data_IF_810516739267
#
_entry.id   IF_810516739267
#
_cell.length_a   1.000
_cell.length_b   1.000
_cell.length_c   1.000
_cell.angle_alpha   90.00
_cell.angle_beta   90.00
_cell.angle_gamma   90.00
#
_symmetry.space_group_name_H-M   'P 1'
#
loop_
_entity.id
_entity.type
_entity.pdbx_description
1 polymer ?
#
# COMPACT_ATOMS: atom_id res chain seq x y z
N UNK A 1 4.87 23.99 -68.12
CA UNK A 1 3.93 23.27 -67.02
C UNK A 1 2.72 23.58 -67.11
N UNK A 2 1.64 23.23 -67.24
CA UNK A 2 0.46 23.39 -67.10
C UNK A 2 -0.21 23.87 -65.52
N UNK A 3 -0.13 24.86 -65.15
CA UNK A 3 -1.32 25.22 -63.58
C UNK A 3 -2.31 25.03 -64.15
N UNK A 4 -2.85 24.32 -63.11
CA UNK A 4 -4.33 24.35 -62.90
C UNK A 4 -5.05 25.14 -61.41
N UNK A 5 -6.01 25.93 -62.27
CA UNK A 5 -6.56 26.52 -60.98
C UNK A 5 -7.36 26.33 -59.74
N UNK A 6 -7.45 26.58 -59.05
CA UNK A 6 -8.77 25.67 -57.65
C UNK A 6 -9.77 26.55 -57.59
N UNK A 7 -10.58 26.24 -58.17
CA UNK A 7 -11.82 26.53 -58.39
C UNK A 7 -12.49 27.64 -57.01
N UNK A 8 -11.96 26.66 -55.63
CA UNK A 8 -12.51 26.99 -55.00
C UNK A 8 -11.74 28.67 -53.88
N UNK A 9 -10.10 28.28 -53.74
CA UNK A 9 -9.84 29.52 -53.60
C UNK A 9 -8.85 30.37 -54.69
N UNK A 10 -9.21 30.04 -55.67
CA UNK A 10 -8.50 30.38 -57.12
C UNK A 10 -6.61 30.87 -57.33
N UNK A 11 -6.22 29.73 -56.31
CA UNK A 11 -4.58 29.75 -56.45
C UNK A 11 -4.07 28.51 -57.49
N UNK A 12 -3.07 29.06 -57.67
CA UNK A 12 -2.60 28.03 -58.99
C UNK A 12 -1.56 27.01 -58.56
N UNK A 13 -1.94 25.99 -59.08
CA UNK A 13 -1.37 24.76 -58.54
C UNK A 13 -0.72 23.43 -59.32
N UNK A 14 0.06 22.84 -59.28
CA UNK A 14 0.76 22.08 -60.48
C UNK A 14 -0.62 21.08 -60.39
N UNK A 15 -1.29 20.56 -59.54
CA UNK A 15 -2.09 19.41 -59.72
C UNK A 15 -3.47 19.63 -58.77
N UNK A 16 -4.56 19.19 -59.31
CA UNK A 16 -5.83 19.18 -58.62
C UNK A 16 -5.94 17.51 -58.45
N UNK A 17 -6.73 17.82 -56.89
CA UNK A 17 -7.24 16.36 -55.98
C UNK A 17 -8.66 16.65 -55.84
N UNK A 18 -9.01 15.47 -56.94
CA UNK A 18 -11.01 15.92 -56.69
C UNK A 18 -11.09 17.30 -57.33
N UNK A 19 -10.28 17.92 -58.30
CA UNK A 19 -11.16 19.27 -58.26
C UNK A 19 -10.64 20.34 -57.77
N UNK A 20 -9.69 20.00 -56.50
CA UNK A 20 -9.43 21.31 -55.68
C UNK A 20 -8.28 21.23 -55.01
N UNK A 21 -7.67 22.69 -54.53
CA UNK A 21 -6.20 22.10 -54.62
C UNK A 21 -6.12 21.85 -53.44
N UNK A 22 -4.54 20.85 -53.21
CA UNK A 22 -4.66 20.05 -51.92
C UNK A 22 -5.41 21.25 -50.79
N UNK A 23 -4.75 21.79 -50.38
CA UNK A 23 -5.09 22.71 -49.70
C UNK A 23 -6.59 22.77 -49.20
N UNK A 24 -7.52 23.07 -50.14
CA UNK A 24 -9.11 23.18 -50.19
C UNK A 24 -9.28 21.79 -50.05
N UNK A 25 -8.76 20.72 -50.99
CA UNK A 25 -9.26 19.49 -50.53
C UNK A 25 -9.20 18.80 -48.89
N UNK A 26 -7.94 19.20 -48.31
CA UNK A 26 -7.99 19.20 -46.99
C UNK A 26 -9.01 19.52 -45.91
N UNK A 27 -9.15 20.49 -46.42
CA UNK A 27 -10.37 21.50 -45.52
C UNK A 27 -11.56 20.67 -45.87
N UNK A 28 -12.32 20.01 -46.67
CA UNK A 28 -13.28 19.77 -47.31
C UNK A 28 -13.17 18.38 -46.89
N UNK A 29 -12.31 17.67 -46.81
CA UNK A 29 -11.77 15.90 -46.40
C UNK A 29 -11.28 15.81 -45.21
N UNK A 30 -11.15 16.39 -43.62
CA UNK A 30 -10.37 16.29 -43.15
C UNK A 30 -10.26 14.53 -42.13
N UNK A 31 -8.77 14.63 -42.15
CA UNK A 31 -8.27 13.28 -41.58
C UNK A 31 -9.16 12.36 -40.60
N UNK A 32 -9.90 13.68 -39.59
CA UNK A 32 -10.45 13.40 -38.54
C UNK A 32 -12.07 13.92 -38.34
N UNK A 33 -12.96 13.63 -37.76
CA UNK A 33 -14.27 13.69 -37.49
C UNK A 33 -14.93 13.34 -36.22
N UNK A 34 -15.66 14.11 -35.20
CA UNK A 34 -16.48 13.39 -34.30
C UNK A 34 -17.68 12.83 -34.95
N UNK A 35 -17.80 11.51 -34.77
CA UNK A 35 -18.74 10.96 -35.16
C UNK A 35 -20.20 10.96 -34.15
N UNK A 36 -19.59 11.02 -33.00
CA UNK A 36 -20.62 10.47 -31.53
C UNK A 36 -20.30 11.79 -30.58
N UNK A 37 -21.30 12.24 -29.68
CA UNK A 37 -20.99 12.79 -28.65
C UNK A 37 -19.80 11.46 -27.14
N UNK A 38 -18.72 12.37 -26.37
CA UNK A 38 -18.21 11.26 -25.68
C UNK A 38 -18.57 11.55 -24.34
N UNK A 39 -19.25 10.61 -23.20
CA UNK A 39 -19.75 10.55 -22.10
C UNK A 39 -18.98 10.62 -21.51
N UNK A 40 -18.28 10.99 -20.67
CA UNK A 40 -17.49 10.26 -19.15
C UNK A 40 -18.26 10.25 -18.03
N UNK A 41 -18.42 9.56 -17.12
CA UNK A 41 -18.83 9.47 -16.18
C UNK A 41 -17.55 10.23 -15.27
N UNK A 42 -18.13 11.33 -13.60
CA UNK A 42 -17.55 11.80 -12.88
C UNK A 42 -18.08 11.45 -11.34
N UNK A 43 -17.55 10.69 -10.79
CA UNK A 43 -18.04 10.54 -9.21
C UNK A 43 -17.63 11.50 -8.30
N UNK A 44 -19.59 12.14 -8.09
CA UNK A 44 -19.65 13.76 -7.61
C UNK A 44 -18.58 13.89 -5.83
N UNK A 45 -18.25 12.25 -5.17
CA UNK A 45 -17.83 11.91 -3.94
C UNK A 45 -16.28 12.68 -4.25
N UNK A 46 -16.02 11.15 -4.83
CA UNK A 46 -14.46 10.88 -4.85
C UNK A 46 -13.37 11.92 -6.26
N UNK A 47 -14.26 12.40 -7.30
CA UNK A 47 -13.45 12.61 -8.76
C UNK A 47 -13.37 11.63 -8.83
N UNK A 48 -13.35 10.62 -8.85
CA UNK A 48 -13.06 9.51 -10.06
C UNK A 48 -13.85 9.45 -11.05
N UNK A 49 -13.23 8.92 -12.64
CA UNK A 49 -13.54 9.13 -13.68
C UNK A 49 -13.95 7.82 -14.43
N UNK A 50 -15.19 7.39 -14.79
CA UNK A 50 -15.25 6.14 -16.10
C UNK A 50 -15.47 6.38 -17.21
N UNK A 51 -15.50 5.68 -18.00
CA UNK A 51 -15.73 5.62 -19.87
C UNK A 51 -16.09 4.28 -20.18
N UNK A 52 -17.52 4.23 -20.85
CA UNK A 52 -17.89 3.23 -20.77
C UNK A 52 -18.00 2.07 -19.75
N UNK A 53 -17.67 0.73 -20.49
CA UNK A 53 -17.51 -0.42 -19.32
C UNK A 53 -16.24 -0.44 -18.49
N UNK A 54 -15.36 0.46 -19.02
CA UNK A 54 -13.97 0.55 -18.29
C UNK A 54 -13.57 0.67 -16.76
N UNK A 55 -13.28 0.15 -15.60
CA UNK A 55 -13.02 0.69 -14.49
C UNK A 55 -12.61 2.21 -13.89
N UNK A 56 -13.39 2.65 -12.65
CA UNK A 56 -13.15 3.74 -12.61
C UNK A 56 -11.65 4.17 -12.00
N UNK A 57 -11.07 5.23 -12.39
CA UNK A 57 -9.67 5.66 -12.46
C UNK A 57 -9.70 7.26 -11.81
N UNK A 58 -8.87 7.68 -11.22
CA UNK A 58 -8.26 9.15 -11.01
C UNK A 58 -7.22 9.73 -11.70
N UNK A 59 -6.48 8.77 -12.16
CA UNK A 59 -5.49 9.14 -13.29
C UNK A 59 -5.95 9.59 -14.25
N UNK A 60 -6.21 10.73 -15.23
CA UNK A 60 -6.43 11.08 -16.13
C UNK A 60 -5.84 10.41 -17.35
N UNK A 61 -4.83 10.25 -17.40
CA UNK A 61 -4.18 9.13 -18.15
C UNK A 61 -4.35 8.00 -18.39
N UNK A 62 -4.81 7.12 -17.58
CA UNK A 62 -5.69 5.94 -17.17
C UNK A 62 -6.74 6.18 -18.10
N UNK A 63 -7.53 7.16 -17.86
CA UNK A 63 -8.30 7.59 -18.46
C UNK A 63 -8.35 8.08 -20.32
N UNK A 64 -7.65 8.31 -20.33
CA UNK A 64 -6.70 8.89 -21.87
C UNK A 64 -6.98 7.39 -22.66
N UNK A 65 -6.12 6.83 -22.24
CA UNK A 65 -5.57 5.27 -22.55
C UNK A 65 -6.99 4.87 -22.68
N UNK A 66 -7.45 4.24 -22.00
CA UNK A 66 -9.19 4.20 -22.04
C UNK A 66 -10.05 4.42 -23.47
N UNK A 67 -9.86 5.64 -23.78
CA UNK A 67 -10.70 6.78 -24.58
C UNK A 67 -9.77 6.47 -25.80
N UNK A 68 -8.75 6.34 -25.52
CA UNK A 68 -7.96 6.04 -26.95
C UNK A 68 -7.98 4.71 -27.56
N UNK A 69 -8.22 3.95 -26.83
CA UNK A 69 -8.56 2.30 -27.12
C UNK A 69 -9.91 1.92 -27.66
N UNK A 70 -10.61 2.93 -27.76
CA UNK A 70 -12.44 2.93 -27.91
C UNK A 70 -12.27 3.80 -28.74
N UNK A 71 -11.49 4.78 -29.53
CA UNK A 71 -11.48 6.11 -30.30
C UNK A 71 -11.70 5.64 -31.81
N UNK A 72 -11.86 4.21 -32.32
CA UNK A 72 -13.02 3.88 -33.34
C UNK A 72 -15.10 4.62 -33.15
N UNK A 73 -15.14 4.40 -31.78
CA UNK A 73 -16.74 4.35 -31.65
C UNK A 73 -16.78 5.44 -31.57
N UNK A 74 -16.24 6.95 -31.54
CA UNK A 74 -16.83 8.17 -31.80
C UNK A 74 -15.72 9.07 -32.74
N UNK A 75 -14.69 8.32 -33.38
CA UNK A 75 -14.33 8.94 -34.25
C UNK A 75 -14.19 8.12 -35.78
N UNK A 76 -14.31 9.55 -36.61
CA UNK A 76 -14.47 8.95 -38.08
C UNK A 76 -12.85 9.21 -38.74
N UNK A 77 -11.85 8.41 -39.28
CA UNK A 77 -10.63 9.15 -39.70
C UNK A 77 -10.79 9.09 -41.64
N UNK A 78 -10.73 9.73 -41.94
CA UNK A 78 -10.82 10.52 -43.55
C UNK A 78 -9.79 10.01 -44.15
N UNK A 79 -8.64 9.06 -43.89
CA UNK A 79 -7.78 8.82 -44.48
C UNK A 79 -6.75 7.68 -43.92
N UNK A 80 -5.13 7.90 -44.29
CA UNK A 80 -4.15 6.61 -43.57
C UNK A 80 -3.83 7.66 -42.60
N UNK A 81 -3.76 7.25 -41.68
CA UNK A 81 -3.68 7.45 -39.95
C UNK A 81 -2.16 6.76 -39.33
N UNK A 82 -1.09 7.03 -39.10
CA UNK A 82 -0.54 6.94 -38.98
C UNK A 82 -0.07 6.85 -37.28
N UNK A 83 -0.21 8.04 -36.59
CA UNK A 83 -0.48 8.19 -34.96
C UNK A 83 -1.37 8.97 -34.58
N UNK A 84 -1.84 8.63 -33.28
CA UNK A 84 -3.22 9.34 -32.87
C UNK A 84 -2.80 9.58 -31.37
N UNK A 85 -2.73 11.27 -31.33
CA UNK A 85 -2.78 11.45 -29.87
C UNK A 85 -3.53 11.79 -29.09
N UNK A 86 -4.30 11.50 -27.96
CA UNK A 86 -5.36 11.94 -27.66
C UNK A 86 -4.84 12.69 -25.90
N UNK A 87 -5.65 13.76 -25.81
CA UNK A 87 -5.71 14.75 -24.46
C UNK A 87 -7.38 14.86 -23.85
N UNK A 88 -7.14 14.54 -22.92
CA UNK A 88 -8.78 14.49 -21.94
C UNK A 88 -8.43 15.83 -20.88
N UNK A 89 -9.48 16.92 -21.14
CA UNK A 89 -9.34 18.19 -19.92
C UNK A 89 -10.72 17.67 -19.45
N UNK A 90 -11.31 17.10 -18.35
CA UNK A 90 -12.41 16.85 -18.09
C UNK A 90 -13.20 18.48 -16.90
N UNK A 91 -12.08 18.99 -16.85
CA UNK A 91 -11.83 20.17 -15.60
C UNK A 91 -12.65 21.23 -16.81
N UNK A 92 -12.03 21.05 -17.85
CA UNK A 92 -12.58 21.97 -18.98
C UNK A 92 -13.37 21.34 -20.01
N UNK A 93 -13.95 20.36 -19.90
CA UNK A 93 -14.96 19.63 -20.41
C UNK A 93 -14.60 19.51 -21.75
N UNK A 94 -12.82 19.16 -22.40
CA UNK A 94 -12.82 19.38 -23.71
C UNK A 94 -11.99 18.34 -23.97
N UNK A 95 -11.94 17.20 -25.31
CA UNK A 95 -11.11 15.91 -25.33
C UNK A 95 -10.20 16.58 -27.29
N UNK A 96 -8.77 16.84 -26.67
CA UNK A 96 -7.95 17.39 -27.75
C UNK A 96 -7.57 15.95 -28.61
N UNK A 97 -7.28 15.75 -29.76
CA UNK A 97 -7.47 14.84 -30.70
C UNK A 97 -6.24 15.18 -32.04
N UNK A 98 -5.06 14.81 -31.73
CA UNK A 98 -4.01 15.17 -32.69
C UNK A 98 -3.81 13.94 -33.45
N UNK A 99 -4.08 13.88 -34.57
CA UNK A 99 -3.80 13.05 -36.04
C UNK A 99 -3.17 12.83 -36.21
N UNK A 100 -1.95 12.17 -37.23
CA UNK A 100 -0.87 11.84 -38.50
C UNK A 100 -1.37 11.45 -38.99
N UNK A 101 -1.28 12.01 -40.80
CA UNK A 101 -1.68 10.89 -41.73
C UNK A 101 -1.91 11.64 -42.88
N UNK A 102 -2.15 11.21 -43.94
CA UNK A 102 -2.79 11.39 -45.20
C UNK A 102 -4.11 11.05 -45.29
N UNK A 103 -4.82 11.91 -45.82
CA UNK A 103 -6.42 11.95 -46.43
C UNK A 103 -6.63 11.02 -47.68
N UNK A 104 -7.18 10.34 -47.90
CA UNK A 104 -7.61 9.61 -49.29
C UNK A 104 -7.85 10.29 -50.47
N UNK A 105 -6.90 9.97 -51.02
CA UNK A 105 -6.83 10.77 -52.48
C UNK A 105 -5.74 11.88 -52.66
N UNK A 106 -5.09 12.00 -51.38
CA UNK A 106 -3.77 12.85 -51.46
C UNK A 106 -2.64 11.72 -51.30
N UNK A 107 -1.34 11.96 -52.25
CA UNK A 107 -0.43 11.42 -52.37
C UNK A 107 1.04 12.01 -51.37
N UNK A 108 0.56 12.96 -50.24
CA UNK A 108 1.32 13.77 -49.99
C UNK A 108 2.59 13.42 -48.31
N UNK A 109 2.79 14.03 -48.20
CA UNK A 109 3.65 13.52 -46.98
C UNK A 109 2.68 13.94 -45.62
N UNK A 110 2.59 12.74 -44.66
CA UNK A 110 1.79 13.05 -43.89
C UNK A 110 1.82 14.06 -42.58
N UNK A 111 0.44 14.50 -42.79
CA UNK A 111 0.43 15.85 -41.95
C UNK A 111 -0.14 15.93 -41.10
N UNK A 112 0.05 16.41 -39.28
CA UNK A 112 -1.09 16.68 -38.47
C UNK A 112 -2.18 17.48 -38.63
N UNK A 113 -3.13 17.00 -37.91
CA UNK A 113 -4.82 17.42 -37.84
C UNK A 113 -5.54 17.79 -36.60
N UNK A 114 -5.53 18.62 -36.03
CA UNK A 114 -6.15 18.63 -34.65
C UNK A 114 -7.35 18.69 -34.42
N UNK A 115 -7.93 17.71 -34.10
CA UNK A 115 -9.51 18.63 -33.17
C UNK A 115 -9.71 18.40 -31.75
N UNK A 116 -10.73 19.29 -31.48
CA UNK A 116 -11.34 19.97 -30.30
C UNK A 116 -12.51 19.97 -30.51
N UNK A 117 -12.78 18.59 -29.35
CA UNK A 117 -14.09 18.38 -28.90
C UNK A 117 -14.87 18.26 -27.84
N UNK A 118 -16.26 18.73 -27.97
CA UNK A 118 -16.83 19.09 -26.58
C UNK A 118 -17.04 17.62 -25.73
N UNK A 119 -16.61 17.21 -24.21
CA UNK A 119 -16.79 16.07 -23.29
C UNK A 119 -18.00 16.45 -22.74
N UNK A 120 -18.63 15.70 -22.42
CA UNK A 120 -20.07 15.77 -21.71
C UNK A 120 -19.45 14.47 -20.21
N UNK A 121 -19.80 15.52 -19.58
CA UNK A 121 -19.91 14.91 -17.83
C UNK A 121 -20.74 14.97 -17.55
N UNK A 122 -21.06 12.99 -16.72
CA UNK A 122 -22.24 12.48 -16.56
C UNK A 122 -22.29 12.23 -15.10
N UNK A 123 -22.43 13.33 -14.01
CA UNK A 123 -22.31 13.01 -12.35
C UNK A 123 -22.96 11.85 -12.08
N UNK A 124 -22.58 10.93 -11.27
CA UNK A 124 -22.60 9.62 -10.76
C UNK A 124 -21.85 9.32 -9.06
N UNK A 125 -22.05 8.28 -9.22
CA UNK A 125 -21.59 7.50 -7.69
C UNK A 125 -20.33 6.04 -8.26
N UNK A 126 -19.55 6.36 -7.91
CA UNK A 126 -18.23 5.36 -8.13
C UNK A 126 -18.82 4.21 -7.07
N UNK A 127 -18.37 2.87 -7.89
CA UNK A 127 -19.09 1.65 -6.86
C UNK A 127 -18.41 1.81 -5.69
N UNK A 128 -17.07 1.89 -5.50
CA UNK A 128 -16.37 2.38 -3.54
C UNK A 128 -17.18 3.22 -2.82
N UNK A 129 -17.45 4.42 -3.81
CA UNK A 129 -18.40 5.45 -2.62
C UNK A 129 -19.81 5.39 -2.55
N UNK A 130 -20.79 4.14 -3.69
CA UNK A 130 -21.66 3.80 -3.16
C UNK A 130 -21.26 2.78 -1.58
N UNK A 131 -20.31 1.47 -1.65
CA UNK A 131 -20.02 0.90 -0.93
C UNK A 131 -20.14 1.54 0.55
N UNK A 132 -19.72 2.43 0.37
CA UNK A 132 -18.82 2.80 1.55
C UNK A 132 -20.22 3.89 2.37
N UNK A 133 -21.29 4.92 1.64
CA UNK A 133 -22.00 4.85 2.14
C UNK A 133 -22.93 3.91 2.79
N UNK A 134 -23.17 3.01 1.61
CA UNK A 134 -24.18 2.32 2.65
C UNK A 134 -23.17 0.92 3.24
N UNK A 135 -22.25 1.54 3.94
CA UNK A 135 -21.35 0.37 5.22
C UNK A 135 -21.22 -0.55 4.31
N UNK A 136 -20.91 -1.11 3.19
CA UNK A 136 -20.96 -2.58 2.64
C UNK A 136 -19.46 -2.85 2.21
N UNK A 137 -18.57 -3.60 3.42
CA UNK A 137 -17.22 -3.86 3.18
C UNK A 137 -17.34 -4.79 2.34
N UNK A 138 -15.93 -4.13 1.21
CA UNK A 138 -15.65 -4.92 -0.04
C UNK A 138 -14.55 -6.06 0.39
N UNK A 139 -13.75 -5.72 1.07
CA UNK A 139 -12.10 -5.95 1.87
C UNK A 139 -12.64 -5.82 3.52
N UNK A 140 -11.69 -7.01 4.24
CA UNK A 140 -11.65 -7.01 5.41
C UNK A 140 -10.16 -7.20 6.45
N UNK A 141 -9.48 -6.41 6.25
CA UNK A 141 -8.59 -6.50 7.24
C UNK A 141 -8.04 -7.17 8.42
N UNK A 142 -7.92 -8.54 9.00
CA UNK A 142 -7.68 -8.44 10.53
C UNK A 142 -6.36 -9.18 11.02
N UNK A 143 -6.16 -7.78 11.40
CA UNK A 143 -4.86 -7.88 12.79
C UNK A 143 -4.85 -9.26 13.68
N UNK A 144 -3.86 -9.66 13.99
CA UNK A 144 -4.08 -10.75 14.91
C UNK A 144 -2.49 -11.12 15.30
N UNK A 145 -2.44 -11.59 16.59
CA UNK A 145 -1.18 -12.31 17.01
C UNK A 145 -1.63 -13.65 17.07
N UNK A 146 0.07 -14.29 16.72
CA UNK A 146 -0.38 -15.51 17.05
C UNK A 146 -0.34 -16.07 18.68
N UNK A 147 -2.06 -16.79 18.91
CA UNK A 147 -1.55 -16.96 20.71
C UNK A 147 -1.30 -16.39 21.41
N UNK A 148 -1.77 -14.96 21.06
CA UNK A 148 -1.38 -13.58 21.95
C UNK A 148 -2.44 -12.45 21.84
N UNK A 149 -2.47 -11.83 22.76
CA UNK A 149 -2.86 -9.70 22.53
C UNK A 149 -2.04 -9.24 21.55
N UNK A 150 -2.32 -8.22 21.01
CA UNK A 150 -1.62 -7.35 20.18
C UNK A 150 -1.17 -6.37 21.61
N UNK A 151 0.24 -6.23 21.37
CA UNK A 151 0.64 -5.19 22.10
C UNK A 151 0.24 -3.50 21.79
N UNK A 152 0.53 -2.92 23.16
CA UNK A 152 0.04 -1.15 22.65
C UNK A 152 1.04 -0.75 21.60
N UNK A 153 2.42 -1.08 21.63
CA UNK A 153 3.07 -0.89 20.14
C UNK A 153 2.43 -0.77 18.88
N UNK A 154 1.70 -2.49 19.12
CA UNK A 154 1.03 -3.31 17.75
C UNK A 154 -0.09 -2.35 17.53
N UNK A 155 -0.67 -1.97 18.33
CA UNK A 155 -1.88 -1.72 18.11
C UNK A 155 -2.17 0.09 17.80
N UNK A 156 -0.93 0.79 18.29
CA UNK A 156 -0.23 2.17 17.98
C UNK A 156 -0.04 1.83 16.12
N UNK A 157 1.06 0.85 16.31
CA UNK A 157 0.98 0.56 14.23
C UNK A 157 0.21 0.84 13.61
N UNK A 158 -1.11 -0.04 13.68
CA UNK A 158 -2.37 0.11 13.55
C UNK A 158 -2.96 1.32 13.30
N UNK A 159 -2.71 2.17 14.36
CA UNK A 159 -3.61 3.73 14.57
C UNK A 159 -3.00 4.37 13.50
N UNK A 160 -1.29 4.31 13.62
CA UNK A 160 -1.06 5.31 12.86
C UNK A 160 -0.43 4.96 11.29
N UNK A 161 -0.87 3.54 10.88
CA UNK A 161 -1.19 3.20 9.50
C UNK A 161 -2.48 3.64 9.25
N UNK A 162 -3.74 3.70 9.46
CA UNK A 162 -4.93 3.72 9.42
C UNK A 162 -4.77 5.84 9.39
N UNK A 163 -3.52 6.52 10.16
CA UNK A 163 -3.70 8.13 9.90
C UNK A 163 -2.74 8.44 8.48
N UNK A 164 -1.77 7.49 8.33
CA UNK A 164 -1.27 7.36 7.45
C UNK A 164 -1.95 7.58 6.02
N UNK A 165 -2.97 6.26 5.92
CA UNK A 165 -3.68 6.12 5.17
C UNK A 165 -4.55 7.51 4.28
N UNK A 166 -5.01 8.04 5.90
CA UNK A 166 -5.90 8.95 5.53
C UNK A 166 -5.43 10.51 5.14
N UNK A 167 -4.11 10.69 5.39
CA UNK A 167 -3.13 12.15 4.78
C UNK A 167 -2.65 11.49 3.66
N UNK A 168 -2.40 10.30 2.71
CA UNK A 168 -2.16 9.89 1.89
C UNK A 168 -3.18 11.24 0.68
N UNK A 169 -2.33 11.86 -0.38
CA UNK A 169 -2.43 13.05 -1.24
C UNK A 169 -4.26 12.32 -2.08
N UNK A 170 -4.89 13.31 -1.92
CA UNK A 170 -6.53 12.72 -2.33
C UNK A 170 -7.19 12.01 -1.77
N UNK A 171 -7.74 12.53 -0.32
CA UNK A 171 -8.32 11.31 -0.06
C UNK A 171 -9.48 11.58 -0.22
N UNK A 172 -10.12 10.27 -0.24
CA UNK A 172 -11.38 9.52 -1.35
C UNK A 172 -11.85 8.88 0.02
N UNK A 173 -13.22 9.34 0.00
CA UNK A 173 -14.35 8.42 0.61
C UNK A 173 -14.07 6.72 0.86
N UNK A 174 -13.91 6.73 -0.70
CA UNK A 174 -13.78 4.80 -0.74
C UNK A 174 -12.31 4.28 -0.82
N UNK A 175 -11.14 5.48 0.38
CA UNK A 175 -10.25 4.81 0.84
C UNK A 175 -9.92 5.03 2.21
N UNK A 176 -10.55 5.69 2.85
CA UNK A 176 -11.00 5.78 4.19
C UNK A 176 -12.25 4.15 4.71
N UNK A 177 -11.31 3.85 5.76
CA UNK A 177 -11.92 2.68 6.48
C UNK A 177 -13.51 2.86 6.54
N UNK A 178 -14.42 2.16 6.37
CA UNK A 178 -15.75 1.85 6.62
C UNK A 178 -15.94 2.00 8.15
N UNK A 179 -15.66 1.00 8.93
CA UNK A 179 -15.70 1.01 10.08
C UNK A 179 -13.82 0.53 10.51
N UNK A 180 -13.63 0.21 11.87
CA UNK A 180 -12.78 -0.29 12.71
C UNK A 180 -13.05 -0.49 14.05
N UNK A 181 -12.75 -2.00 13.93
CA UNK A 181 -13.37 -3.09 15.36
C UNK A 181 -12.61 -3.33 16.16
N UNK A 182 -12.20 -3.27 17.51
CA UNK A 182 -11.73 -3.78 18.21
C UNK A 182 -12.73 -5.08 18.70
N UNK A 183 -11.46 -6.13 18.06
CA UNK A 183 -12.39 -7.26 19.04
C UNK A 183 -11.43 -8.21 19.59
N UNK A 184 -11.89 -9.11 20.35
CA UNK A 184 -10.73 -10.12 21.38
C UNK A 184 -9.57 -10.44 20.35
N UNK A 185 -8.60 -10.62 21.02
CA UNK A 185 -6.73 -10.85 20.56
C UNK A 185 -6.61 -10.11 18.95
N UNK A 186 -7.51 -8.54 18.97
CA UNK A 186 -6.90 -8.05 17.58
C UNK A 186 -7.62 -6.88 17.17
N UNK A 187 -7.74 -6.30 15.75
CA UNK A 187 -8.61 -5.05 15.67
C UNK A 187 -9.03 -5.83 13.84
N UNK A 188 -10.42 -5.55 13.59
CA UNK A 188 -10.90 -5.40 12.66
C UNK A 188 -10.95 -4.20 11.53
N UNK A 189 -10.61 -4.11 10.45
CA UNK A 189 -10.50 -3.12 9.68
C UNK A 189 -11.02 -3.16 8.55
N UNK A 190 -12.37 -2.66 7.96
CA UNK A 190 -13.27 -2.49 6.83
C UNK A 190 -13.25 -1.97 5.99
N UNK A 191 -13.18 -1.88 4.61
CA UNK A 191 -12.48 -1.22 3.61
C UNK A 191 -13.93 -1.06 2.50
N UNK A 192 -14.54 -0.65 1.30
CA UNK A 192 -15.13 0.08 0.68
C UNK A 192 -14.58 -0.74 -0.73
N UNK A 193 -13.28 -0.88 -0.77
CA UNK A 193 -12.69 -1.69 -1.87
C UNK A 193 -11.17 -2.15 -1.38
N UNK A 194 -11.07 -3.03 -2.44
CA UNK A 194 -9.98 -3.91 -2.34
C UNK A 194 -8.33 -3.12 -2.14
N UNK A 195 -8.44 -2.36 -3.22
CA UNK A 195 -7.68 -1.20 -3.17
C UNK A 195 -7.04 -0.81 -1.96
N UNK A 196 -7.85 -0.05 -1.12
CA UNK A 196 -7.58 0.51 -0.13
C UNK A 196 -7.26 -0.57 0.94
N UNK A 197 -8.11 -1.67 1.23
CA UNK A 197 -7.39 -2.80 2.10
C UNK A 197 -5.75 -2.99 1.88
N UNK A 198 -5.45 -3.03 0.74
CA UNK A 198 -4.07 -3.26 0.23
C UNK A 198 -2.93 -2.22 0.54
N UNK A 199 -3.61 -0.83 0.48
CA UNK A 199 -2.79 -0.25 0.67
C UNK A 199 -2.60 -0.12 1.90
N UNK A 200 -3.67 0.08 3.42
CA UNK A 200 -3.24 0.24 3.92
C UNK A 200 -2.89 -1.52 4.74
N UNK A 201 -2.37 -2.59 4.47
CA UNK A 201 -1.55 -3.59 4.46
C UNK A 201 -0.43 -3.03 4.00
N UNK A 202 0.13 -2.24 2.52
CA UNK A 202 1.53 -2.07 2.73
C UNK A 202 1.73 -1.12 3.37
N UNK A 203 1.37 -0.28 3.91
CA UNK A 203 1.83 0.84 4.95
C UNK A 203 1.69 0.26 5.85
N UNK A 204 1.27 -0.59 6.44
CA UNK A 204 0.91 -1.34 8.19
C UNK A 204 2.61 -2.20 7.85
N UNK A 205 2.80 -2.71 6.92
CA UNK A 205 4.18 -3.44 6.79
C UNK A 205 5.52 -2.90 6.69
N UNK A 206 5.65 -1.36 6.81
CA UNK A 206 6.72 -0.51 7.05
C UNK A 206 6.68 -0.29 8.46
N UNK A 207 6.09 -1.03 8.85
CA UNK A 207 6.00 -0.78 10.66
C UNK A 207 5.94 -1.76 11.43
N UNK A 208 5.17 -3.04 11.50
CA UNK A 208 5.04 -4.04 12.17
C UNK A 208 5.18 -5.66 10.81
N UNK A 209 6.16 -6.59 11.36
CA UNK A 209 6.21 -7.90 10.39
C UNK A 209 4.97 -8.59 10.92
N UNK A 210 4.83 -8.98 10.16
CA UNK A 210 2.89 -10.18 9.82
C UNK A 210 3.21 -11.26 9.04
N UNK A 211 2.85 -12.01 8.81
CA UNK A 211 2.63 -12.89 7.39
C UNK A 211 0.86 -12.36 7.21
N UNK A 212 0.68 -13.18 5.81
CA UNK A 212 -0.30 -12.94 5.23
C UNK A 212 -1.18 -13.94 4.84
N UNK A 213 -2.87 -13.80 4.83
CA UNK A 213 -3.66 -14.91 4.77
C UNK A 213 -4.01 -14.50 4.01
N UNK A 214 -4.30 -14.87 2.85
CA UNK A 214 -5.64 -13.91 1.34
C UNK A 214 -6.83 -15.02 1.72
N UNK A 215 -7.86 -14.98 1.68
CA UNK A 215 -9.46 -15.61 1.33
C UNK A 215 -10.06 -14.82 0.85
N UNK A 216 -10.85 -15.19 -0.03
CA UNK A 216 -12.03 -14.69 -0.93
C UNK A 216 -13.41 -15.59 -0.93
N UNK A 217 -14.36 -14.74 -0.72
CA UNK A 217 -16.04 -15.12 -1.05
C UNK A 217 -16.43 -14.70 -1.82
N UNK A 218 -16.98 -15.58 -3.04
CA UNK A 218 -18.09 -15.00 -3.92
C UNK A 218 -19.76 -14.61 -3.13
N UNK A 219 -19.76 -13.16 -3.35
CA UNK A 219 -21.10 -12.82 -2.37
C UNK A 219 -21.79 -12.58 -3.47
N UNK A 220 -21.74 -12.39 -4.74
CA UNK A 220 -23.14 -12.29 -5.44
C UNK A 220 -22.26 -12.31 -7.31
N UNK A 221 -23.26 -11.91 -8.00
CA UNK A 221 -22.57 -11.68 -9.21
C UNK A 221 -23.10 -10.35 -9.87
N UNK A 222 -22.55 -9.13 -10.73
CA UNK A 222 -23.14 -8.01 -10.59
C UNK A 222 -24.40 -8.73 -12.31
N UNK A 223 -24.89 -7.21 -12.88
CA UNK A 223 -25.59 -7.61 -13.56
C UNK A 223 -25.45 -7.50 -15.11
N UNK A 224 -24.10 -7.63 -14.98
CA UNK A 224 -23.23 -7.41 -16.02
C UNK A 224 -22.14 -9.31 -16.16
N UNK A 225 -22.56 -10.46 -15.44
CA UNK A 225 -22.02 -11.34 -15.27
C UNK A 225 -20.88 -11.56 -14.42
N UNK A 226 -20.22 -10.00 -14.00
CA UNK A 226 -19.11 -10.60 -13.38
C UNK A 226 -19.63 -10.98 -11.80
N UNK A 227 -18.32 -11.56 -11.31
CA UNK A 227 -18.78 -11.94 -9.86
C UNK A 227 -18.06 -10.92 -9.10
N UNK A 228 -18.75 -11.12 -7.93
CA UNK A 228 -18.52 -9.70 -6.50
C UNK A 228 -17.93 -10.88 -5.50
N UNK A 229 -16.68 -10.67 -5.38
CA UNK A 229 -15.93 -11.13 -4.21
C UNK A 229 -15.56 -10.39 -2.92
N UNK A 230 -16.13 -10.62 -1.46
CA UNK A 230 -15.58 -10.21 -0.66
C UNK A 230 -14.24 -10.79 -0.23
N UNK A 231 -13.13 -9.72 0.05
CA UNK A 231 -11.74 -10.20 0.49
C UNK A 231 -11.45 -10.06 1.64
N UNK A 232 -10.82 -11.10 2.54
CA UNK A 232 -10.08 -11.03 3.56
C UNK A 232 -9.12 -11.02 3.65
N UNK A 233 -8.18 -10.05 4.44
CA UNK A 233 -6.79 -10.09 4.75
C UNK A 233 -6.58 -10.73 6.05
N UNK A 234 -5.92 -11.67 6.47
CA UNK A 234 -5.73 -11.43 7.93
C UNK A 234 -4.29 -11.74 7.99
N UNK A 235 -3.72 -10.73 8.63
CA UNK A 235 -2.31 -10.40 9.27
C UNK A 235 -2.31 -11.05 10.57
N UNK A 236 -1.35 -11.93 10.23
CA UNK A 236 -0.28 -12.95 11.56
C UNK A 236 0.75 -12.43 12.19
N UNK A 237 0.86 -11.21 13.31
CA UNK A 237 1.88 -11.09 13.79
C UNK A 237 2.74 -12.21 14.39
N UNK A 238 4.29 -11.99 15.09
CA UNK A 238 4.55 -13.57 15.55
C UNK A 238 3.82 -13.22 17.01
N UNK A 239 4.13 -14.55 17.38
CA UNK A 239 3.48 -15.35 18.80
C UNK A 239 4.59 -14.63 19.66
N UNK A 240 5.93 -14.12 19.26
CA UNK A 240 6.45 -13.47 20.39
C UNK A 240 6.54 -12.09 20.18
N UNK A 241 6.79 -11.26 21.50
CA UNK A 241 6.86 -9.89 21.63
C UNK A 241 8.19 -9.45 21.95
N UNK A 242 8.96 -8.19 22.25
CA UNK A 242 10.15 -7.62 22.82
C UNK A 242 9.71 -7.68 24.10
N UNK A 243 11.05 -8.51 24.44
CA UNK A 243 11.34 -8.59 26.19
C UNK A 243 10.87 -10.48 26.24
N UNK A 244 10.10 -11.43 25.54
CA UNK A 244 9.98 -12.64 25.80
C UNK A 244 11.40 -13.07 25.63
N UNK A 245 12.00 -14.11 25.82
CA UNK A 245 12.98 -15.23 25.95
C UNK A 245 12.82 -16.08 24.46
N UNK A 246 12.89 -16.56 23.83
CA UNK A 246 12.46 -17.62 22.64
C UNK A 246 14.03 -18.51 22.30
N UNK A 247 13.67 -19.43 22.08
CA UNK A 247 14.70 -20.45 21.68
C UNK A 247 14.68 -20.53 19.89
N UNK A 248 16.04 -20.50 19.73
CA UNK A 248 16.19 -20.72 17.97
C UNK A 248 17.75 -21.52 18.49
N UNK A 249 17.16 -23.09 17.58
CA UNK A 249 18.30 -23.78 16.85
C UNK A 249 18.61 -24.67 18.63
N UNK A 250 18.14 -24.55 19.76
CA UNK A 250 18.50 -24.82 20.64
C UNK A 250 19.15 -23.72 21.85
N UNK A 251 19.66 -22.55 21.33
CA UNK A 251 19.82 -21.69 21.87
C UNK A 251 18.90 -20.22 22.48
N UNK A 252 19.10 -20.12 23.59
CA UNK A 252 18.46 -18.89 24.12
C UNK A 252 18.74 -17.70 23.72
N UNK A 253 17.41 -17.04 23.36
CA UNK A 253 17.77 -15.26 23.38
C UNK A 253 16.38 -14.72 23.69
N UNK A 254 16.88 -13.45 23.79
CA UNK A 254 16.22 -12.27 24.48
C UNK A 254 15.60 -11.23 23.26
N UNK A 255 14.66 -11.18 23.02
CA UNK A 255 13.87 -9.90 21.94
C UNK A 255 14.03 -8.96 22.25
N UNK A 256 15.33 -8.41 21.52
CA UNK A 256 15.25 -6.91 22.38
C UNK A 256 14.52 -6.08 21.13
N UNK A 257 14.57 -6.55 20.48
CA UNK A 257 13.31 -5.25 19.28
C UNK A 257 12.98 -6.40 17.77
N UNK A 258 12.00 -5.78 17.38
CA UNK A 258 11.07 -6.48 16.28
C UNK A 258 10.84 -5.54 15.85
N UNK A 259 11.44 -5.54 14.45
CA UNK A 259 11.46 -4.52 13.07
C UNK A 259 10.50 -4.84 11.93
N UNK A 260 10.28 -4.60 10.85
CA UNK A 260 8.95 -4.68 9.79
C UNK A 260 9.91 -6.03 9.03
N UNK A 261 11.54 -6.12 9.10
CA UNK A 261 11.94 -7.11 8.07
C UNK A 261 13.10 -7.42 9.55
N UNK A 262 13.57 -7.65 10.34
CA UNK A 262 14.48 -8.16 11.15
C UNK A 262 14.07 -8.16 12.66
N UNK A 263 14.80 -9.21 13.47
CA UNK A 263 14.58 -9.48 14.84
C UNK A 263 16.49 -9.20 15.26
N UNK A 264 16.32 -8.86 16.26
CA UNK A 264 17.12 -8.12 17.05
C UNK A 264 17.29 -8.77 18.41
N UNK A 265 17.83 -9.79 18.80
CA UNK A 265 18.45 -10.80 20.18
C UNK A 265 19.36 -10.93 20.57
N UNK A 266 19.00 -10.82 21.82
CA UNK A 266 20.39 -11.28 22.50
C UNK A 266 20.69 -12.54 23.07
N UNK A 267 21.78 -12.60 22.77
CA UNK A 267 22.25 -14.65 23.35
C UNK A 267 22.16 -14.55 24.66
N UNK A 268 21.83 -15.44 25.67
CA UNK A 268 21.88 -15.27 26.85
C UNK A 268 23.03 -16.20 27.38
N UNK A 269 23.25 -16.65 26.32
CA UNK A 269 25.08 -17.76 26.58
C UNK A 269 26.17 -16.61 26.52
N UNK A 270 26.29 -16.15 25.47
CA UNK A 270 27.46 -15.36 25.02
C UNK A 270 27.11 -13.89 25.80
N UNK A 271 26.07 -13.26 25.49
CA UNK A 271 25.89 -11.92 26.02
C UNK A 271 26.32 -10.88 24.71
N UNK A 272 25.86 -11.47 23.21
CA UNK A 272 26.03 -11.30 22.18
C UNK A 272 24.47 -10.34 21.59
N UNK A 273 24.82 -9.57 21.19
CA UNK A 273 23.68 -8.88 20.02
C UNK A 273 23.79 -9.75 18.52
N UNK A 274 22.81 -10.14 17.75
CA UNK A 274 22.97 -10.72 16.99
C UNK A 274 21.38 -10.54 15.92
N UNK A 275 21.20 -9.91 14.76
CA UNK A 275 20.09 -9.58 14.13
C UNK A 275 19.89 -10.76 13.11
N UNK A 276 18.74 -11.25 12.56
CA UNK A 276 18.27 -11.82 11.87
C UNK A 276 17.10 -11.68 11.19
N UNK A 277 17.25 -12.12 9.91
CA UNK A 277 15.98 -11.58 8.64
C UNK A 277 14.68 -12.33 9.58
N UNK A 278 13.37 -11.61 10.00
CA UNK A 278 12.10 -12.14 9.87
C UNK A 278 11.74 -13.02 8.72
N UNK A 279 11.78 -13.64 8.50
CA UNK A 279 11.14 -14.49 7.64
C UNK A 279 10.15 -15.91 8.16
N UNK A 280 9.09 -16.26 6.97
CA UNK A 280 8.07 -17.13 7.85
C UNK A 280 8.92 -18.81 7.91
N UNK A 281 10.23 -18.64 7.74
CA UNK A 281 10.83 -20.00 7.78
C UNK A 281 11.51 -19.84 9.12
N UNK A 282 11.76 -18.69 9.66
CA UNK A 282 12.46 -18.51 10.62
C UNK A 282 11.31 -18.34 12.03
N UNK A 283 10.15 -17.62 11.76
CA UNK A 283 9.18 -17.77 12.45
C UNK A 283 8.64 -18.81 13.06
N UNK A 284 8.79 -20.04 12.04
CA UNK A 284 8.49 -21.58 12.60
C UNK A 284 9.42 -22.53 13.41
N UNK A 285 10.74 -21.61 13.13
CA UNK A 285 11.82 -22.35 13.90
C UNK A 285 12.12 -21.75 15.48
N UNK A 286 11.50 -20.81 15.72
CA UNK A 286 11.07 -20.07 16.76
C UNK A 286 10.32 -20.89 17.73
N UNK A 287 10.31 -20.86 19.14
CA UNK A 287 9.78 -20.95 20.06
C UNK A 287 9.49 -20.18 20.95
N UNK A 288 8.36 -19.67 22.17
CA UNK A 288 8.74 -18.90 22.97
C UNK A 288 8.90 -19.92 24.29
N UNK A 289 10.34 -19.79 24.79
CA UNK A 289 10.46 -20.50 26.27
C UNK A 289 9.62 -19.90 27.45
N UNK A 290 9.91 -18.31 27.39
CA UNK A 290 9.25 -17.69 28.50
C UNK A 290 8.67 -16.53 28.20
N UNK A 291 7.44 -16.02 28.31
CA UNK A 291 6.87 -14.89 28.07
C UNK A 291 7.79 -13.94 29.52
N UNK A 292 7.91 -12.55 28.71
CA UNK A 292 8.78 -11.14 29.46
C UNK A 292 8.06 -11.23 30.77
N UNK A 293 6.79 -10.78 30.72
CA UNK A 293 5.56 -11.20 32.48
C UNK A 293 6.25 -12.29 33.03
N UNK A 294 6.88 -13.42 32.81
CA UNK A 294 7.01 -14.96 33.38
C UNK A 294 8.44 -14.63 34.23
N UNK A 295 8.83 -13.56 33.28
CA UNK A 295 10.73 -13.82 34.25
C UNK A 295 10.50 -13.67 35.32
N UNK A 296 11.57 -13.93 36.18
CA UNK A 296 11.56 -13.83 37.84
C UNK A 296 12.62 -12.74 38.07
N UNK A 297 11.57 -11.86 38.89
CA UNK A 297 12.72 -10.63 39.07
C UNK A 297 13.63 -10.33 40.49
N UNK A 298 14.89 -9.92 40.25
CA UNK A 298 15.87 -10.02 41.14
C UNK A 298 16.52 -8.59 41.69
N UNK A 299 16.99 -8.51 43.26
CA UNK A 299 17.92 -7.14 43.34
C UNK A 299 19.22 -8.08 43.50
N UNK A 300 20.03 -7.06 42.54
CA UNK A 300 21.64 -7.36 43.12
C UNK A 300 21.81 -7.02 44.45
N UNK A 301 22.21 -7.79 45.15
CA UNK A 301 23.06 -7.41 46.74
C UNK A 301 24.82 -7.10 46.25
N UNK A 302 25.36 -8.21 45.36
CA UNK A 302 26.62 -7.56 45.33
C UNK A 302 27.31 -8.22 44.07
N UNK A 303 27.90 -7.83 44.00
CA UNK A 303 29.18 -8.15 42.79
C UNK A 303 30.39 -8.37 42.89
N UNK A 304 31.11 -9.20 42.39
CA UNK A 304 32.55 -9.69 42.53
C UNK A 304 32.68 -9.65 40.56
N UNK A 305 34.42 -10.45 40.61
CA UNK A 305 34.44 -9.83 39.21
C UNK A 305 33.67 -10.40 37.75
N UNK A 306 33.39 -11.76 38.08
CA UNK A 306 32.88 -12.46 37.22
C UNK A 306 31.20 -13.35 38.00
N UNK A 307 30.75 -12.96 38.98
CA UNK A 307 29.96 -13.28 39.76
C UNK A 307 28.60 -12.11 40.12
N UNK A 308 27.91 -12.49 40.15
CA UNK A 308 26.43 -11.09 40.66
C UNK A 308 25.53 -12.22 41.62
N UNK A 309 25.71 -11.29 42.69
CA UNK A 309 24.68 -12.23 44.02
C UNK A 309 23.40 -11.53 43.58
N UNK A 310 22.45 -12.17 43.31
CA UNK A 310 21.30 -11.48 43.23
C UNK A 310 20.23 -11.91 44.09
N UNK A 311 18.97 -11.15 45.24
CA UNK A 311 18.18 -12.08 45.16
C UNK A 311 16.81 -12.22 45.35
N UNK A 312 16.51 -13.28 44.78
CA UNK A 312 14.92 -13.53 43.94
C UNK A 312 13.65 -12.89 44.99
N UNK A 313 13.06 -12.13 44.04
CA UNK A 313 12.08 -11.55 44.72
C UNK A 313 11.09 -12.59 45.41
N UNK A 314 11.02 -13.67 44.15
CA UNK A 314 9.86 -14.91 44.21
C UNK A 314 9.83 -15.58 45.26
N UNK A 315 11.17 -15.94 45.83
CA UNK A 315 11.76 -16.99 47.24
C UNK A 315 12.51 -16.54 48.05
N UNK A 316 12.88 -15.06 47.91
CA UNK A 316 14.21 -14.62 48.90
C UNK A 316 15.25 -15.58 48.98
N UNK A 317 15.28 -16.08 47.48
CA UNK A 317 16.86 -17.21 47.79
C UNK A 317 18.13 -16.28 47.37
N UNK A 318 18.89 -16.38 47.30
CA UNK A 318 20.57 -15.68 47.02
C UNK A 318 20.72 -16.82 45.74
N UNK A 319 21.36 -15.92 44.69
CA UNK A 319 21.23 -16.66 43.78
C UNK A 319 22.44 -15.56 42.88
N UNK A 320 23.44 -17.03 42.66
CA UNK A 320 24.57 -16.82 42.19
C UNK A 320 24.61 -16.78 40.21
N UNK A 321 25.03 -15.47 39.66
CA UNK A 321 24.90 -15.28 38.05
C UNK A 321 26.26 -14.89 37.83
N UNK A 322 26.39 -15.57 36.68
CA UNK A 322 27.75 -14.95 35.83
C UNK A 322 27.07 -14.17 35.11
N UNK A 323 28.45 -12.76 35.83
CA UNK A 323 28.56 -11.48 34.94
C UNK A 323 29.02 -11.57 33.29
N UNK A 324 27.88 -11.98 32.53
CA UNK A 324 28.19 -12.01 30.95
C UNK A 324 28.23 -10.64 30.39
N UNK A 325 28.95 -10.09 29.22
CA UNK A 325 28.67 -9.64 28.55
C UNK A 325 29.19 -7.73 29.61
N UNK A 326 28.95 -6.72 28.80
CA UNK A 326 29.21 -5.38 29.05
C UNK A 326 28.17 -4.54 29.85
N UNK A 327 27.05 -5.47 29.25
CA UNK A 327 25.87 -4.73 30.64
C UNK A 327 25.95 -4.98 31.84
N UNK A 328 26.27 -6.52 32.31
CA UNK A 328 26.84 -7.19 33.51
C UNK A 328 27.81 -6.34 34.37
N UNK A 329 28.55 -5.66 33.75
CA UNK A 329 29.65 -4.66 33.86
C UNK A 329 29.14 -3.44 34.69
N UNK A 330 27.83 -3.22 34.65
CA UNK A 330 27.23 -1.75 35.33
C UNK A 330 26.19 -2.00 36.04
N UNK A 331 26.05 -3.10 36.73
CA UNK A 331 24.86 -3.36 37.73
C UNK A 331 25.76 -2.84 38.69
N UNK A 332 25.36 -2.65 39.88
CA UNK A 332 25.67 -1.80 41.33
C UNK A 332 24.32 -2.62 42.11
N UNK A 333 24.94 -2.66 43.25
CA UNK A 333 23.76 -3.81 44.41
C UNK A 333 22.74 -2.54 44.49
N UNK A 334 21.42 -3.10 44.68
CA UNK A 334 20.28 -2.36 44.47
C UNK A 334 19.56 -2.66 42.93
N UNK A 335 20.66 -2.81 42.38
CA UNK A 335 19.73 -2.79 40.96
C UNK A 335 18.67 -3.93 40.18
N UNK A 336 17.78 -3.47 40.04
CA UNK A 336 16.66 -4.85 39.66
C UNK A 336 17.26 -5.35 38.53
N UNK A 337 16.73 -6.95 38.05
CA UNK A 337 17.15 -7.47 37.27
C UNK A 337 15.93 -8.68 36.80
N UNK A 338 16.00 -8.74 35.45
CA UNK A 338 15.07 -10.36 35.21
C UNK A 338 15.78 -11.06 35.00
N UNK A 339 15.14 -12.31 35.58
CA UNK A 339 16.25 -13.33 35.90
C UNK A 339 15.66 -14.40 34.90
N UNK A 340 15.82 -15.55 34.30
CA UNK A 340 15.86 -16.74 33.77
C UNK A 340 16.54 -18.34 34.33
N UNK A 341 15.83 -19.31 35.01
CA UNK A 341 16.21 -20.37 35.83
C UNK A 341 16.16 -21.66 34.55
N UNK A 342 17.40 -22.11 33.93
CA UNK A 342 17.48 -23.14 32.96
C UNK A 342 18.07 -24.83 33.52
N UNK A 343 17.92 -25.64 33.75
CA UNK A 343 18.71 -26.81 34.47
C UNK A 343 19.69 -26.27 35.22
N UNK A 344 19.27 -25.90 36.03
CA UNK A 344 20.60 -25.46 37.14
C UNK A 344 21.12 -24.34 36.86
N UNK A 345 21.02 -23.40 35.65
CA UNK A 345 21.72 -22.60 35.12
C UNK A 345 20.92 -21.35 35.57
N UNK A 346 21.41 -19.76 35.81
CA UNK A 346 20.39 -18.87 36.14
C UNK A 346 20.76 -17.78 34.97
N UNK A 347 20.14 -16.99 34.13
CA UNK A 347 20.34 -16.22 33.41
C UNK A 347 20.04 -14.86 33.31
N UNK A 348 20.93 -13.91 33.30
CA UNK A 348 20.69 -12.54 33.69
C UNK A 348 19.89 -12.30 32.02
N UNK A 349 18.86 -11.53 32.46
CA UNK A 349 17.70 -11.33 30.85
C UNK A 349 17.95 -9.78 30.81
N UNK A 350 17.33 -9.16 31.37
CA UNK A 350 17.19 -7.19 31.43
C UNK A 350 17.12 -6.96 32.50
N UNK A 351 17.50 -5.97 32.98
CA UNK A 351 18.23 -4.62 33.87
C UNK A 351 17.09 -3.73 33.57
N UNK A 352 16.53 -3.63 35.14
CA UNK A 352 15.84 -2.16 34.91
C UNK A 352 16.63 -0.84 35.74
N UNK A 353 17.21 0.37 34.33
CA UNK A 353 18.37 0.96 34.87
C UNK A 353 18.67 1.59 33.23
N UNK A 354 18.34 1.59 32.53
CA UNK A 354 18.42 3.05 31.30
C UNK A 354 16.84 3.30 31.37
N UNK A 355 16.61 4.69 31.84
CA UNK A 355 15.66 5.39 31.77
C UNK A 355 15.72 5.69 30.30
N UNK A 356 14.15 5.19 29.40
CA UNK A 356 13.84 5.35 28.09
C UNK A 356 14.28 7.03 27.59
N UNK A 357 15.51 6.51 26.78
CA UNK A 357 15.87 7.97 26.01
C UNK A 357 14.44 8.05 25.32
N UNK A 358 13.50 8.91 25.90
CA UNK A 358 12.80 10.52 24.99
C UNK A 358 13.48 11.27 25.08
N UNK A 359 14.14 11.11 23.40
CA UNK A 359 14.44 12.74 23.09
C UNK A 359 13.29 13.14 22.79
N UNK A 360 12.89 13.78 24.16
CA UNK A 360 11.94 15.46 23.55
C UNK A 360 13.19 15.96 22.85
N UNK A 361 12.66 16.39 21.25
CA UNK A 361 13.28 17.37 20.89
C UNK A 361 12.04 18.69 20.92
N UNK A 362 12.65 19.79 21.80
CA UNK A 362 12.24 20.54 21.74
C UNK A 362 12.94 21.71 20.91
N UNK A 363 12.47 22.51 19.83
CA UNK A 363 13.11 23.29 18.85
C UNK A 363 12.34 23.13 17.61
#
# INVERSE_FOLDING_TARGET
>A
MVHAVCPLCGRFVESLVGGLCPQCYRANHPLIQLKKEIVIQRCRICGAYKYGDSGWTQEVEVLEEEIRRKANRFLVFGGRVTEVVLRVRPEDRILEVKVKGVAHGLEDEPYWENLTAPLKLRETLCDGCMRHLAKRAAATVQVRAEGRELTGEERRAVQEALAALAKSKGLRTSQVPIEVEEVPHGVDVHFATHAAAREFVRILSEKVFFDVLETSKLVGITRSGREKHKQTLRLLLPKFKKGDVIELKGNLYLVEDIRASKLILLDLERAEKTTIPLTRSTLNAISVHTAGEELEHGVVISRSENLIYVMSMRDNSLLEVEARGPKAARLVPGSRVSLLRREGIVYLVTFEGEPSSSRSSVG
#
